data_IF_682864876594
#
_entry.id   IF_682864876594
#
_cell.length_a   1.000
_cell.length_b   1.000
_cell.length_c   1.000
_cell.angle_alpha   90.00
_cell.angle_beta   90.00
_cell.angle_gamma   90.00
#
_symmetry.space_group_name_H-M   'P 1'
#
loop_
_entity.id
_entity.type
_entity.pdbx_description
1 polymer ?
#
# COMPACT_ATOMS: atom_id res chain seq x y z
N UNK A 1 11.98 -22.04 2.15
CA UNK A 1 11.87 -20.84 0.41
C UNK A 1 10.42 -20.56 0.80
N UNK A 2 9.68 -20.70 1.27
CA UNK A 2 8.48 -20.24 1.92
C UNK A 2 8.01 -18.85 2.63
N UNK A 3 9.03 -19.21 3.90
CA UNK A 3 9.54 -17.92 4.62
C UNK A 3 9.89 -16.51 4.29
N UNK A 4 11.45 -16.96 3.16
CA UNK A 4 11.92 -15.73 2.40
C UNK A 4 11.35 -14.74 1.79
N UNK A 5 9.98 -16.00 0.89
CA UNK A 5 8.99 -15.08 0.45
C UNK A 5 7.86 -13.96 1.21
N UNK A 6 7.69 -14.44 2.16
CA UNK A 6 6.91 -13.54 3.05
C UNK A 6 7.73 -12.29 4.02
N UNK A 7 8.79 -12.98 4.11
CA UNK A 7 9.79 -11.74 4.53
C UNK A 7 9.81 -10.57 3.63
N UNK A 8 9.86 -10.76 2.47
CA UNK A 8 9.99 -9.78 1.47
C UNK A 8 8.68 -9.21 0.82
N UNK A 9 7.40 -9.78 1.05
CA UNK A 9 6.33 -9.21 1.26
C UNK A 9 6.15 -8.40 2.73
N UNK A 10 6.57 -8.79 3.67
CA UNK A 10 6.58 -7.61 4.84
C UNK A 10 7.12 -7.01 4.91
N UNK A 11 8.66 -6.87 4.39
CA UNK A 11 9.61 -5.60 4.31
C UNK A 11 8.96 -4.82 3.27
N UNK A 12 8.19 -4.85 2.21
CA UNK A 12 7.48 -4.20 1.12
C UNK A 12 6.15 -3.27 1.47
N UNK A 13 5.29 -4.34 2.73
CA UNK A 13 4.11 -3.51 2.95
C UNK A 13 4.45 -2.78 4.18
N UNK A 14 5.45 -3.02 5.00
CA UNK A 14 6.51 -1.94 5.88
C UNK A 14 7.24 -0.68 5.41
N UNK A 15 7.80 -0.75 4.16
CA UNK A 15 8.03 0.14 3.94
C UNK A 15 7.20 1.37 3.20
N UNK A 16 6.03 0.74 3.01
CA UNK A 16 4.73 1.33 2.26
C UNK A 16 4.24 1.85 3.31
N UNK A 17 3.82 1.25 4.68
CA UNK A 17 3.19 2.08 5.44
C UNK A 17 4.06 2.88 6.03
N UNK A 18 5.63 3.32 6.14
CA UNK A 18 6.31 4.09 6.61
C UNK A 18 6.27 4.83 5.48
N UNK A 19 5.95 5.38 4.06
CA UNK A 19 6.02 5.82 3.35
C UNK A 19 5.03 7.06 3.77
N UNK A 20 3.34 6.07 3.67
CA UNK A 20 2.12 6.71 4.30
C UNK A 20 2.42 7.58 5.28
N UNK A 21 3.03 6.96 6.55
CA UNK A 21 3.50 7.77 7.67
C UNK A 21 3.97 9.08 7.50
N UNK A 22 5.03 9.20 7.16
CA UNK A 22 5.99 10.33 6.28
C UNK A 22 5.62 11.06 5.92
N UNK A 23 4.91 10.85 4.54
CA UNK A 23 4.07 11.71 3.47
C UNK A 23 3.28 12.44 3.96
N UNK A 24 2.34 11.61 4.94
CA UNK A 24 0.48 12.32 4.83
C UNK A 24 0.36 12.25 6.50
N UNK A 25 0.59 11.42 6.93
CA UNK A 25 0.47 11.21 8.74
C UNK A 25 0.75 12.60 9.49
N UNK A 26 2.16 11.99 9.54
CA UNK A 26 3.47 13.79 10.31
C UNK A 26 2.90 15.25 9.16
N UNK A 27 2.42 15.63 8.61
CA UNK A 27 1.76 16.58 7.62
C UNK A 27 0.53 16.68 8.63
N UNK A 28 -0.57 16.23 8.56
CA UNK A 28 -1.34 16.02 9.20
C UNK A 28 -1.24 16.50 11.03
N UNK A 29 -0.34 15.81 11.59
CA UNK A 29 0.21 15.88 13.23
C UNK A 29 0.87 17.44 12.92
N UNK A 30 1.06 17.33 12.26
CA UNK A 30 1.97 18.87 12.36
C UNK A 30 0.85 20.34 12.25
N UNK A 31 -0.35 19.97 11.29
CA UNK A 31 -1.55 21.11 11.34
C UNK A 31 -2.39 20.91 12.59
N UNK A 32 -2.66 19.45 13.09
CA UNK A 32 -3.07 19.30 13.86
C UNK A 32 -2.64 20.09 15.42
N UNK A 33 -1.19 19.88 15.83
CA UNK A 33 -0.95 20.35 16.58
C UNK A 33 -0.57 22.17 16.74
N UNK A 34 -0.51 22.75 15.57
CA UNK A 34 -0.90 24.35 15.00
C UNK A 34 -2.26 24.85 15.21
N UNK A 35 -2.95 23.97 14.79
CA UNK A 35 -4.45 24.32 14.91
C UNK A 35 -5.12 24.43 16.89
N UNK A 36 -4.41 23.28 17.27
CA UNK A 36 -4.90 23.29 19.03
C UNK A 36 -3.66 24.20 19.51
N UNK A 37 -2.67 24.84 19.18
CA UNK A 37 -1.96 26.00 19.82
C UNK A 37 -3.06 27.22 19.56
N UNK A 38 -3.52 27.48 18.31
CA UNK A 38 -4.11 28.67 18.07
C UNK A 38 -5.73 28.31 18.71
N UNK A 39 -5.93 27.34 18.98
CA UNK A 39 -7.47 26.78 20.22
C UNK A 39 -6.83 27.42 21.64
N UNK A 40 -5.35 27.62 21.86
CA UNK A 40 -5.16 27.83 23.34
C UNK A 40 -4.75 29.50 23.37
N UNK A 41 -4.37 30.06 22.40
CA UNK A 41 -4.56 31.45 22.41
C UNK A 41 -5.15 32.05 22.45
N UNK A 42 -6.67 31.78 22.18
CA UNK A 42 -7.85 32.46 22.47
C UNK A 42 -8.02 32.77 23.93
N UNK A 43 -7.75 34.03 24.33
CA UNK A 43 -8.04 34.29 25.58
C UNK A 43 -9.41 34.88 26.09
N UNK A 44 -10.43 34.92 25.24
CA UNK A 44 -11.84 35.00 25.11
C UNK A 44 -12.20 33.98 25.11
N UNK A 45 -11.71 32.78 24.75
CA UNK A 45 -12.66 31.52 24.99
C UNK A 45 -12.63 30.76 26.38
N UNK A 46 -13.71 30.00 26.88
CA UNK A 46 -14.06 29.78 27.96
C UNK A 46 -12.79 28.25 27.76
N UNK A 47 -12.63 27.52 29.00
CA UNK A 47 -11.74 26.49 28.97
C UNK A 47 -12.41 24.87 28.45
N UNK A 48 -13.84 25.32 28.25
CA UNK A 48 -14.65 24.52 28.00
C UNK A 48 -14.84 24.24 26.10
N UNK A 49 -14.79 25.71 25.71
CA UNK A 49 -14.35 26.10 23.95
C UNK A 49 -13.48 25.92 23.45
N UNK A 50 -12.35 25.84 24.24
CA UNK A 50 -10.67 25.42 23.96
C UNK A 50 -10.94 24.29 23.83
N UNK A 51 -11.31 23.42 24.64
CA UNK A 51 -11.36 21.60 24.79
C UNK A 51 -11.80 20.64 23.63
N UNK A 52 -12.86 21.59 23.37
CA UNK A 52 -13.74 21.26 22.14
C UNK A 52 -12.93 21.94 20.61
N UNK A 53 -12.30 22.41 20.66
CA UNK A 53 -11.86 23.41 19.69
C UNK A 53 -10.59 22.03 19.27
N UNK A 54 -10.05 21.46 20.56
CA UNK A 54 -8.92 21.25 20.18
C UNK A 54 -9.36 19.18 19.77
N UNK A 55 -10.31 19.02 20.02
CA UNK A 55 -10.88 17.63 19.87
C UNK A 55 -11.55 17.87 18.18
N UNK A 56 -11.75 18.94 17.65
CA UNK A 56 -12.14 19.15 16.43
C UNK A 56 -10.80 19.30 15.54
N UNK A 57 -9.24 19.78 16.10
CA UNK A 57 -7.98 19.60 15.26
C UNK A 57 -7.84 18.62 15.33
N UNK A 58 -8.25 17.11 16.10
CA UNK A 58 -7.58 15.79 16.49
C UNK A 58 -8.62 15.01 15.10
N UNK A 59 -9.76 15.52 15.51
CA UNK A 59 -10.94 14.48 14.44
C UNK A 59 -10.32 14.05 13.32
N UNK A 60 -9.67 14.98 12.56
CA UNK A 60 -8.95 14.52 10.97
C UNK A 60 -8.07 13.41 10.92
N UNK A 61 -7.25 13.98 11.87
CA UNK A 61 -6.37 12.71 12.15
C UNK A 61 -6.50 11.26 12.88
N UNK A 62 -7.34 11.69 13.94
CA UNK A 62 -7.91 10.24 13.69
C UNK A 62 -8.68 9.40 12.86
N UNK A 63 -9.13 9.85 11.92
CA UNK A 63 -10.07 9.57 11.34
C UNK A 63 -9.08 8.84 9.97
N UNK A 64 -8.50 9.64 9.30
CA UNK A 64 -6.91 9.18 8.81
C UNK A 64 -6.44 7.81 9.15
N UNK A 65 -5.95 8.01 10.49
CA UNK A 65 -4.98 6.80 11.19
C UNK A 65 -5.73 5.65 10.81
N UNK A 66 -7.40 5.72 11.48
CA UNK A 66 -8.09 4.42 11.66
C UNK A 66 -8.45 4.36 10.01
N UNK A 67 -8.47 4.83 9.43
CA UNK A 67 -8.76 4.55 7.41
C UNK A 67 -7.47 4.06 7.14
N UNK A 68 -6.26 4.48 7.45
CA UNK A 68 -4.94 3.36 7.23
C UNK A 68 -4.93 2.15 7.84
N UNK A 69 -5.13 1.85 9.03
CA UNK A 69 -5.02 0.74 9.80
C UNK A 69 -5.83 -0.19 9.34
N UNK A 70 -7.21 0.34 8.95
CA UNK A 70 -8.19 -0.32 8.23
C UNK A 70 -7.91 -0.78 6.67
N UNK A 71 -7.56 -0.16 6.03
CA UNK A 71 -7.30 -0.53 4.58
C UNK A 71 -5.82 -1.48 4.77
N UNK A 72 -4.70 -1.14 5.21
CA UNK A 72 -3.76 -2.16 5.89
C UNK A 72 -4.28 -3.58 6.36
N UNK A 73 -5.16 -3.88 7.42
CA UNK A 73 -5.69 -4.81 7.82
C UNK A 73 -6.62 -5.41 6.67
N UNK A 74 -6.95 -5.31 5.72
CA UNK A 74 -7.91 -5.64 4.61
C UNK A 74 -6.77 -5.91 3.40
N UNK A 75 -5.64 -5.23 3.09
CA UNK A 75 -4.72 -5.71 2.66
C UNK A 75 -3.75 -6.90 2.49
N UNK A 76 -4.21 -6.74 4.02
CA UNK A 76 -3.35 -7.99 4.52
C UNK A 76 -3.55 -9.19 4.41
N UNK A 77 -5.14 -9.21 4.37
CA UNK A 77 -6.35 -10.25 4.28
C UNK A 77 -6.11 -10.93 2.95
N UNK A 78 -6.46 -9.44 2.03
CA UNK A 78 -6.42 -10.80 0.93
C UNK A 78 -5.25 -10.55 0.35
N UNK A 79 -3.71 -10.71 0.81
CA UNK A 79 -2.63 -11.19 0.47
C UNK A 79 -2.74 -12.12 1.07
N UNK A 80 -2.75 -12.45 2.49
CA UNK A 80 -3.12 -13.96 2.69
C UNK A 80 -3.59 -14.58 1.96
N UNK A 81 -4.49 -14.47 1.52
CA UNK A 81 -5.76 -15.37 0.68
C UNK A 81 -5.59 -15.83 -0.76
N UNK A 82 -4.50 -14.52 -1.14
CA UNK A 82 -4.42 -14.37 -2.52
C UNK A 82 -2.63 -15.57 -2.69
N UNK A 83 -1.90 -15.95 -1.31
CA UNK A 83 -0.88 -16.49 -1.53
C UNK A 83 -1.28 -17.70 -1.32
N UNK A 84 -2.49 -18.30 -0.35
CA UNK A 84 -2.61 -19.52 -0.45
C UNK A 84 -3.19 -20.14 -1.49
N UNK A 85 -3.96 -19.76 -2.35
CA UNK A 85 -5.21 -19.81 -3.60
C UNK A 85 -3.72 -20.20 -4.51
N UNK A 86 -3.02 -19.25 -4.58
CA UNK A 86 -1.70 -19.47 -6.07
C UNK A 86 -0.57 -20.12 -5.67
N UNK A 87 -0.95 -21.04 -4.17
CA UNK A 87 0.21 -22.17 -3.45
C UNK A 87 -1.07 -23.17 -4.20
N UNK A 88 -2.30 -23.21 -3.47
CA UNK A 88 -3.21 -24.10 -3.81
C UNK A 88 -2.91 -24.69 -5.66
N UNK A 89 -3.29 -23.48 -6.27
CA UNK A 89 -3.16 -23.91 -7.58
C UNK A 89 -1.91 -24.00 -8.35
N UNK A 90 -0.76 -24.15 -7.92
CA UNK A 90 0.82 -24.76 -7.88
C UNK A 90 0.76 -26.06 -7.85
N UNK A 91 0.51 -26.26 -6.56
CA UNK A 91 0.03 -28.08 -6.10
C UNK A 91 -0.77 -28.79 -7.07
N UNK A 92 -1.99 -28.44 -7.29
CA UNK A 92 -3.27 -28.71 -8.34
C UNK A 92 -1.84 -29.14 -9.98
N UNK A 93 -1.51 -27.84 -10.06
CA UNK A 93 -1.23 -27.79 -11.54
C UNK A 93 0.02 -28.93 -11.55
N UNK A 94 0.94 -29.56 -10.50
CA UNK A 94 1.93 -30.20 -10.32
C UNK A 94 1.03 -31.57 -10.27
N UNK A 95 0.02 -31.93 -9.14
CA UNK A 95 -0.38 -33.55 -9.40
C UNK A 95 -1.40 -33.30 -10.22
N UNK A 96 -2.09 -32.25 -11.26
CA UNK A 96 -2.39 -32.70 -12.36
C UNK A 96 -1.69 -33.06 -13.79
N UNK A 97 -0.53 -32.49 -13.28
CA UNK A 97 0.84 -33.03 -14.38
C UNK A 97 1.42 -34.05 -14.62
N UNK A 98 0.74 -35.02 -13.33
CA UNK A 98 1.84 -36.22 -13.06
C UNK A 98 1.29 -37.35 -14.39
N UNK A 99 0.58 -36.85 -15.21
CA UNK A 99 0.37 -37.79 -16.56
C UNK A 99 0.91 -37.79 -17.65
N UNK A 100 2.07 -36.36 -17.47
CA UNK A 100 3.27 -36.33 -18.40
C UNK A 100 4.25 -35.56 -17.88
N UNK A 101 5.32 -36.85 -17.30
CA UNK A 101 6.81 -36.56 -17.49
C UNK A 101 7.38 -35.24 -18.12
N UNK A 102 6.99 -34.15 -18.15
CA UNK A 102 8.35 -33.36 -18.30
C UNK A 102 8.61 -32.53 -17.36
N UNK A 103 9.44 -32.14 -16.34
CA UNK A 103 10.42 -30.84 -15.64
C UNK A 103 11.04 -29.99 -16.88
N UNK A 104 10.01 -29.16 -17.51
CA UNK A 104 10.64 -28.28 -18.46
C UNK A 104 9.20 -26.82 -18.07
N UNK A 105 10.11 -25.41 -17.22
CA UNK A 105 9.45 -24.39 -16.62
C UNK A 105 8.81 -24.07 -16.15
N UNK A 106 9.39 -24.02 -14.56
CA UNK A 106 9.47 -22.67 -13.86
C UNK A 106 8.15 -21.94 -13.90
N UNK A 107 7.32 -21.82 -13.14
CA UNK A 107 6.79 -20.44 -12.54
C UNK A 107 6.00 -21.06 -10.76
N UNK A 108 7.54 -20.98 -10.28
CA UNK A 108 7.83 -20.70 -9.11
C UNK A 108 7.94 -18.78 -8.91
N UNK A 109 7.32 -18.09 -7.99
CA UNK A 109 7.77 -16.88 -7.78
C UNK A 109 8.37 -15.98 -8.38
N UNK A 110 8.39 -15.08 -9.14
CA UNK A 110 9.40 -14.69 -9.40
C UNK A 110 10.69 -13.38 -7.88
N UNK A 111 11.37 -14.32 -7.36
CA UNK A 111 12.18 -13.63 -6.51
C UNK A 111 13.97 -14.02 -6.89
N UNK A 112 14.27 -13.03 -8.62
CA UNK A 112 15.54 -12.92 -8.55
C UNK A 112 15.77 -11.61 -8.78
N UNK A 113 16.24 -11.06 -7.81
CA UNK A 113 17.18 -9.92 -7.85
C UNK A 113 18.21 -9.93 -9.01
N UNK A 114 18.03 -9.96 -10.17
CA UNK A 114 19.33 -9.66 -11.01
C UNK A 114 20.17 -8.59 -11.11
N UNK A 115 21.28 -9.11 -10.61
CA UNK A 115 21.95 -7.73 -10.43
C UNK A 115 22.07 -7.42 -11.66
N UNK A 116 22.12 -5.70 -11.59
CA UNK A 116 21.92 -5.05 -12.47
C UNK A 116 23.98 -4.67 -13.42
N UNK A 117 24.06 -5.88 -14.10
CA UNK A 117 25.00 -5.76 -14.86
C UNK A 117 24.48 -4.71 -16.12
N UNK A 118 24.26 -3.02 -16.38
CA UNK A 118 24.59 -2.04 -16.87
C UNK A 118 24.89 -2.40 -18.58
N UNK A 119 24.24 -2.82 -19.22
CA UNK A 119 24.78 -2.99 -20.68
C UNK A 119 23.57 -2.03 -20.76
N UNK A 120 24.48 -0.54 -21.40
CA UNK A 120 23.36 0.33 -22.35
C UNK A 120 23.10 -0.44 -23.71
N UNK A 121 21.56 -0.88 -24.07
CA UNK A 121 21.30 -0.68 -25.30
C UNK A 121 19.93 -0.62 -24.91
N UNK A 122 19.19 0.33 -25.39
CA UNK A 122 17.59 1.19 -25.36
C UNK A 122 16.79 0.37 -26.58
N UNK A 123 15.71 -0.22 -25.63
CA UNK A 123 14.59 -0.55 -26.34
C UNK A 123 13.72 -0.65 -24.95
N UNK A 124 12.45 -0.14 -25.74
CA UNK A 124 11.24 0.47 -24.55
C UNK A 124 10.22 -0.38 -23.95
N UNK A 125 10.11 -1.20 -22.57
CA UNK A 125 9.20 -1.84 -22.52
C UNK A 125 7.05 -1.16 -22.20
N UNK A 126 7.34 -0.97 -23.86
CA UNK A 126 5.49 -1.16 -23.87
C UNK A 126 5.20 -1.98 -23.42
N UNK A 127 4.95 -3.46 -22.27
CA UNK A 127 3.99 -4.39 -22.19
C UNK A 127 3.75 -4.08 -20.92
N UNK A 128 2.36 -3.81 -20.57
CA UNK A 128 1.49 -4.04 -19.07
C UNK A 128 1.37 -5.69 -19.02
N UNK A 129 1.67 -6.80 -18.40
CA UNK A 129 1.03 -7.89 -18.50
C UNK A 129 -0.31 -7.93 -17.86
N UNK A 130 -1.57 -7.28 -18.03
CA UNK A 130 -2.99 -8.27 -17.93
C UNK A 130 -3.30 -9.38 -16.91
N UNK A 131 -3.45 -8.42 -15.36
CA UNK A 131 -3.56 -9.69 -14.75
C UNK A 131 -5.43 -9.53 -14.95
N UNK A 132 -6.05 -11.22 -14.72
CA UNK A 132 -7.05 -11.73 -15.56
C UNK A 132 -7.83 -11.74 -14.60
N UNK A 133 -8.07 -11.30 -13.15
CA UNK A 133 -8.85 -10.95 -12.13
C UNK A 133 -9.36 -9.57 -11.85
N UNK A 134 -8.41 -8.49 -12.67
CA UNK A 134 -8.82 -7.36 -12.03
C UNK A 134 -10.14 -6.08 -12.88
N UNK A 135 -11.20 -6.70 -12.65
CA UNK A 135 -12.11 -5.62 -13.02
C UNK A 135 -11.86 -4.36 -12.84
N UNK A 136 -12.24 -3.54 -13.75
CA UNK A 136 -11.51 -2.13 -14.38
C UNK A 136 -12.40 -1.08 -13.64
N UNK A 137 -13.32 -1.91 -12.59
CA UNK A 137 -14.37 -1.12 -12.37
C UNK A 137 -14.58 -0.58 -10.70
N UNK A 138 -13.30 -0.92 -10.00
CA UNK A 138 -12.69 -0.70 -8.68
C UNK A 138 -11.74 0.42 -8.98
N UNK A 139 -11.52 1.01 -9.93
CA UNK A 139 -10.85 2.31 -9.56
C UNK A 139 -11.32 3.57 -8.68
N UNK A 140 -10.80 3.97 -7.80
CA UNK A 140 -11.38 5.56 -7.89
C UNK A 140 -10.05 6.03 -8.69
N UNK A 141 -11.14 7.40 -9.57
CA UNK A 141 -11.31 8.00 -10.23
C UNK A 141 -10.42 9.04 -9.51
N UNK A 142 -9.61 9.04 -9.78
CA UNK A 142 -8.77 10.59 -9.40
C UNK A 142 -8.38 11.57 -10.48
N UNK A 143 -9.82 12.20 -10.32
CA UNK A 143 -9.74 13.27 -11.59
C UNK A 143 -9.40 14.50 -11.01
N UNK A 144 -8.43 14.76 -11.21
CA UNK A 144 -8.19 16.38 -10.37
C UNK A 144 -7.34 16.78 -11.28
N UNK A 145 -7.34 17.44 -12.85
CA UNK A 145 -6.86 18.63 -13.43
C UNK A 145 -6.54 19.84 -12.69
N UNK A 146 -5.38 20.57 -12.39
CA UNK A 146 -5.03 21.59 -12.08
C UNK A 146 -3.42 22.01 -12.22
N UNK A 147 -4.00 22.56 -13.62
CA UNK A 147 -2.88 23.35 -14.46
C UNK A 147 -2.93 24.54 -13.73
N UNK A 148 -1.35 25.13 -13.11
CA UNK A 148 -1.51 26.17 -12.54
C UNK A 148 0.41 26.33 -12.82
N UNK A 149 0.52 26.83 -14.03
CA UNK A 149 2.11 28.10 -13.93
C UNK A 149 1.69 29.31 -13.24
N UNK A 150 2.86 29.40 -12.96
CA UNK A 150 2.91 31.25 -12.86
C UNK A 150 2.74 31.83 -13.21
#
# INVERSE_FOLDING_TARGET
>A
MAEVQQLRVQEAVDSMVKSVERENIRKMQGLMFRCSASCCEDSQASMQQVHQCIERCHAPLAQAQALVTSELEKFQDRLARCTMHCNDKAKDSIDAGNKELQVKRKKLCPSTTKKFKKKKKGYGCTSMVKCPYFNSQDYPRWGGTTSISA
#
